data_IF_867852996852
#
_entry.id   IF_867852996852
#
_cell.length_a   1.000
_cell.length_b   1.000
_cell.length_c   1.000
_cell.angle_alpha   90.00
_cell.angle_beta   90.00
_cell.angle_gamma   90.00
#
_symmetry.space_group_name_H-M   'P 1'
#
loop_
_entity.id
_entity.type
_entity.pdbx_description
1 polymer ?
#
# COMPACT_ATOMS: atom_id res chain seq x y z
N UNK A 1 -9.81 -15.73 7.10
CA UNK A 1 -9.78 -14.01 7.18
C UNK A 1 -9.00 -13.20 5.92
N UNK A 2 -9.63 -12.88 4.87
CA UNK A 2 -8.90 -12.39 3.33
C UNK A 2 -9.12 -10.91 3.24
N UNK A 3 -8.29 -10.04 3.58
CA UNK A 3 -8.62 -8.37 3.38
C UNK A 3 -7.64 -8.45 1.89
N UNK A 4 -8.41 -8.23 1.27
CA UNK A 4 -8.10 -7.75 -0.19
C UNK A 4 -8.16 -6.26 0.12
N UNK A 5 -6.87 -5.67 -0.62
CA UNK A 5 -6.60 -4.46 -0.95
C UNK A 5 -6.36 -4.60 -2.70
N UNK A 6 -7.37 -3.89 -2.86
CA UNK A 6 -7.33 -3.25 -4.35
C UNK A 6 -6.91 -1.92 -4.05
N UNK A 7 -5.69 -1.65 -4.97
CA UNK A 7 -4.94 -0.63 -5.47
C UNK A 7 -6.13 0.86 -6.20
N UNK A 8 -6.56 1.51 -6.31
CA UNK A 8 -7.20 2.55 -6.48
C UNK A 8 -6.28 3.36 -7.62
N UNK A 9 -6.70 2.65 -9.09
CA UNK A 9 -5.85 3.62 -10.23
C UNK A 9 -4.71 3.28 -10.69
N UNK A 10 -4.68 3.85 -12.07
CA UNK A 10 -3.14 4.25 -12.10
C UNK A 10 -2.61 5.03 -12.00
N UNK A 11 -1.48 4.25 -10.93
CA UNK A 11 -0.23 5.20 -10.58
C UNK A 11 -0.34 6.87 -10.58
N UNK A 12 -0.81 7.49 -9.86
CA UNK A 12 -0.49 8.86 -9.98
C UNK A 12 -1.07 9.78 -9.30
N UNK A 13 -1.57 9.17 -8.06
CA UNK A 13 -1.59 9.80 -6.79
C UNK A 13 -2.45 8.39 -5.67
N UNK A 14 -1.34 8.33 -4.34
CA UNK A 14 -1.74 7.57 -3.31
C UNK A 14 -2.88 8.82 -2.43
N UNK A 15 -4.05 8.01 -3.06
CA UNK A 15 -5.15 9.32 -1.29
C UNK A 15 -5.50 8.20 -0.52
N UNK A 16 -5.24 8.34 0.48
CA UNK A 16 -5.04 8.18 2.29
C UNK A 16 -5.98 8.82 3.20
N UNK A 17 -7.03 8.45 3.38
CA UNK A 17 -8.42 8.61 4.53
C UNK A 17 -7.59 8.33 5.79
N UNK A 18 -7.36 9.85 6.37
CA UNK A 18 -7.40 9.16 7.95
C UNK A 18 -8.55 9.52 8.40
N UNK A 19 -9.22 8.62 9.45
CA UNK A 19 -10.22 8.86 10.09
C UNK A 19 -10.47 9.91 11.16
N UNK A 20 -10.59 10.89 11.97
CA UNK A 20 -10.61 11.88 12.73
C UNK A 20 -10.64 11.46 14.00
N UNK A 21 -11.27 10.09 14.36
CA UNK A 21 -11.21 8.92 15.27
C UNK A 21 -10.17 9.00 16.02
N UNK A 22 -9.07 8.60 15.21
CA UNK A 22 -7.63 8.22 15.74
C UNK A 22 -6.67 9.20 15.32
N UNK A 23 -6.80 10.77 15.21
CA UNK A 23 -5.88 12.04 14.75
C UNK A 23 -5.94 12.66 15.92
N UNK A 24 -5.43 12.68 16.89
CA UNK A 24 -5.13 13.48 18.23
C UNK A 24 -4.66 14.67 18.17
N UNK A 25 -3.58 14.30 16.97
CA UNK A 25 -2.97 16.07 16.34
C UNK A 25 -2.45 16.00 15.40
N UNK A 26 -1.95 16.79 14.54
CA UNK A 26 -1.50 16.90 13.67
C UNK A 26 -0.24 16.05 12.67
N UNK A 27 0.43 15.73 13.77
CA UNK A 27 1.59 14.75 13.69
C UNK A 27 1.54 12.96 13.36
N UNK A 28 -0.23 13.05 14.78
CA UNK A 28 -0.71 11.42 14.33
C UNK A 28 -1.21 11.55 12.64
N UNK A 29 -1.51 12.55 12.20
CA UNK A 29 -1.84 12.33 10.79
C UNK A 29 -1.16 11.91 9.95
N UNK A 30 -0.06 13.15 10.13
CA UNK A 30 1.36 12.92 9.08
C UNK A 30 2.26 11.40 9.41
N UNK A 31 1.98 11.13 10.64
CA UNK A 31 2.69 9.45 10.79
C UNK A 31 2.14 8.34 10.05
N UNK A 32 0.64 8.96 9.78
CA UNK A 32 -0.61 7.81 9.03
C UNK A 32 -0.38 8.08 7.76
N UNK A 33 -0.08 8.87 7.00
CA UNK A 33 0.11 9.13 5.78
C UNK A 33 1.50 8.79 5.19
N UNK A 34 2.45 9.33 5.98
CA UNK A 34 3.80 8.14 5.82
C UNK A 34 4.08 6.82 5.73
N UNK A 35 3.16 6.20 7.02
CA UNK A 35 2.80 4.86 6.73
C UNK A 35 2.49 4.07 5.52
N UNK A 36 1.39 5.16 4.98
CA UNK A 36 0.54 5.08 3.89
C UNK A 36 1.21 4.72 2.44
N UNK A 37 1.86 5.58 2.60
CA UNK A 37 2.93 6.47 1.53
C UNK A 37 4.26 4.90 1.56
N UNK A 38 4.94 4.59 2.69
CA UNK A 38 5.74 3.80 2.88
C UNK A 38 5.51 2.10 2.24
N UNK A 39 4.26 2.01 2.32
CA UNK A 39 3.60 0.57 2.57
C UNK A 39 3.56 0.87 0.36
N UNK A 40 2.71 1.75 0.15
CA UNK A 40 2.70 2.00 -1.56
C UNK A 40 3.78 1.53 -2.21
N UNK A 41 5.07 2.65 -1.79
CA UNK A 41 6.56 2.56 -2.41
C UNK A 41 6.94 1.00 -2.07
N UNK A 42 6.74 0.22 -1.09
CA UNK A 42 6.97 -1.25 -0.69
C UNK A 42 6.39 -2.23 -1.59
N UNK A 43 5.12 -1.64 -2.13
CA UNK A 43 4.47 -2.80 -3.21
C UNK A 43 4.89 -2.81 -4.39
N UNK A 44 5.21 -1.19 -4.58
CA UNK A 44 5.71 -0.86 -6.24
C UNK A 44 6.92 -1.57 -6.49
N UNK A 45 8.15 -1.68 -5.16
CA UNK A 45 8.95 -1.84 -5.41
C UNK A 45 8.86 -3.69 -5.48
N UNK A 46 8.01 -4.23 -4.77
CA UNK A 46 7.93 -5.74 -4.77
C UNK A 46 7.55 -6.04 -6.00
N UNK A 47 6.70 -5.32 -6.60
CA UNK A 47 5.71 -5.42 -8.21
C UNK A 47 6.61 -6.65 -8.80
N UNK A 48 8.11 -6.53 -9.26
CA UNK A 48 9.09 -7.55 -10.06
C UNK A 48 9.28 -8.82 -9.22
N UNK A 49 9.27 -9.06 -7.99
CA UNK A 49 9.35 -9.99 -7.38
C UNK A 49 7.97 -11.03 -7.26
N UNK A 50 6.79 -10.17 -7.15
CA UNK A 50 5.75 -10.76 -7.03
C UNK A 50 5.23 -11.27 -8.86
N UNK A 51 5.92 -10.87 -9.77
CA UNK A 51 6.05 -11.34 -11.24
C UNK A 51 6.66 -12.45 -11.67
N UNK A 52 7.95 -12.25 -11.04
CA UNK A 52 8.74 -13.46 -10.74
C UNK A 52 8.39 -14.71 -10.11
N UNK A 53 8.25 -14.41 -8.86
CA UNK A 53 7.43 -15.62 -8.21
C UNK A 53 5.92 -16.38 -8.82
N UNK A 54 5.07 -16.03 -9.72
CA UNK A 54 4.21 -16.06 -10.21
C UNK A 54 4.46 -17.29 -11.13
N UNK A 55 5.89 -16.43 -12.10
CA UNK A 55 6.03 -17.70 -13.55
C UNK A 55 7.00 -18.27 -12.59
N UNK A 56 7.60 -18.62 -11.65
CA UNK A 56 7.96 -19.50 -10.88
C UNK A 56 7.09 -20.58 -10.71
N UNK A 57 6.30 -20.21 -9.87
CA UNK A 57 4.64 -21.16 -9.23
C UNK A 57 3.92 -21.81 -10.47
N UNK A 58 4.82 -21.05 -11.95
CA UNK A 58 3.62 -21.90 -12.78
C UNK A 58 3.70 -22.79 -13.86
N UNK A 59 5.34 -22.58 -13.58
CA UNK A 59 6.03 -23.83 -14.32
C UNK A 59 6.55 -25.07 -13.31
N UNK A 60 5.74 -25.36 -12.53
CA UNK A 60 5.42 -26.58 -11.70
C UNK A 60 4.40 -26.76 -11.29
#
# INVERSE_FOLDING_TARGET
MSSTVEGVGKCSKPEVEVGVQHVTCTEDAAAYVALAAAMDLSMDACRPFSRKLRKELRQQ
#
